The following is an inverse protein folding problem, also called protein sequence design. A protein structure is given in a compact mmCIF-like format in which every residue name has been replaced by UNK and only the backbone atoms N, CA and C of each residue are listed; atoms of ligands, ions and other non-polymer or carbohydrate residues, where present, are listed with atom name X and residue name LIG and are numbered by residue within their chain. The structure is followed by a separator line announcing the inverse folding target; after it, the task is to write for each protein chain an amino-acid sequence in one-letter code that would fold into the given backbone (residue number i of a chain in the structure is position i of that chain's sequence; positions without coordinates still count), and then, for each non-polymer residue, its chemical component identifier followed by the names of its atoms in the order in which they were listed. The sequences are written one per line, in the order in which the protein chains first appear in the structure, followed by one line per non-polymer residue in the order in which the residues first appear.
data_IF_896119103377
#
_entry.id   IF_896119103377
#
_cell.length_a   1.000
_cell.length_b   1.000
_cell.length_c   1.000
_cell.angle_alpha   90.00
_cell.angle_beta   90.00
_cell.angle_gamma   90.00
#
_symmetry.space_group_name_H-M   'P 1'
#
loop_
_entity.id
_entity.type
_entity.pdbx_description
1 polymer ?
#
# COMPACT_ATOMS: atom_id res chain seq x y z
N UNK A 1 2.67 -3.09 14.16
CA UNK A 1 1.75 -2.72 14.00
C UNK A 1 1.07 -3.02 12.65
N UNK A 2 1.99 -2.55 11.65
CA UNK A 2 2.10 -3.14 10.65
C UNK A 2 1.23 -4.39 10.09
N UNK A 3 2.32 -5.36 10.54
CA UNK A 3 1.81 -6.67 10.53
C UNK A 3 0.58 -6.99 11.13
N UNK A 4 0.24 -6.46 12.49
CA UNK A 4 -1.41 -6.63 12.90
C UNK A 4 -2.24 -6.13 12.15
N UNK A 5 -2.40 -5.03 11.99
CA UNK A 5 -3.26 -4.42 10.65
C UNK A 5 -3.08 -5.15 8.76
N UNK A 6 -2.13 -5.67 8.98
CA UNK A 6 -2.42 -6.68 7.66
C UNK A 6 -3.50 -7.96 7.58
N UNK A 7 -2.84 -8.52 9.16
CA UNK A 7 -3.67 -9.29 9.51
C UNK A 7 -5.02 -9.18 9.80
N UNK A 8 -5.59 -8.07 10.21
CA UNK A 8 -6.33 -7.63 10.63
C UNK A 8 -7.35 -7.32 9.65
N UNK A 9 -6.72 -6.96 8.26
CA UNK A 9 -7.12 -6.79 6.85
C UNK A 9 -7.87 -8.15 6.29
N UNK A 10 -6.42 -9.04 6.73
CA UNK A 10 -6.92 -10.26 5.58
C UNK A 10 -7.96 -11.44 6.50
N UNK A 11 -7.96 -11.04 7.77
CA UNK A 11 -9.07 -11.62 8.90
C UNK A 11 -10.45 -11.18 7.97
N UNK A 12 -10.79 -10.03 8.06
CA UNK A 12 -12.03 -9.41 7.01
C UNK A 12 -12.48 -9.51 5.86
N UNK A 13 -11.20 -10.48 5.86
CA UNK A 13 -11.34 -10.66 4.02
C UNK A 13 -11.41 -9.33 3.02
N UNK A 14 -10.71 -8.07 3.63
CA UNK A 14 -10.64 -7.12 2.61
C UNK A 14 -9.42 -7.10 1.80
N UNK A 15 -8.53 -8.30 2.39
CA UNK A 15 -7.32 -7.99 2.07
C UNK A 15 -7.36 -8.56 0.61
N UNK A 16 -8.06 -9.78 0.17
CA UNK A 16 -7.94 -10.22 -0.75
C UNK A 16 -9.61 -10.42 -1.70
N UNK A 17 -10.43 -9.60 -1.01
CA UNK A 17 -11.79 -9.30 -1.89
C UNK A 17 -11.64 -7.93 -3.38
N UNK A 18 -12.33 -8.30 -3.97
CA UNK A 18 -12.48 -7.46 -5.42
C UNK A 18 -11.86 -6.33 -5.11
N UNK A 19 -12.30 -5.44 -3.70
CA UNK A 19 -11.49 -4.44 -3.14
C UNK A 19 -10.50 -4.50 -2.59
N UNK A 20 -9.22 -4.04 -2.78
CA UNK A 20 -8.11 -4.90 -1.74
C UNK A 20 -7.98 -3.67 -0.69
N UNK A 21 -8.22 -3.87 0.22
CA UNK A 21 -7.98 -2.80 1.26
C UNK A 21 -7.19 -3.27 2.26
N UNK A 22 -6.12 -2.77 2.32
CA UNK A 22 -4.87 -2.59 3.16
C UNK A 22 -4.74 -1.90 3.89
N UNK A 23 -5.28 -1.90 5.36
CA UNK A 23 -5.29 -1.08 6.68
C UNK A 23 -3.99 -0.48 6.98
N UNK A 24 -2.97 -1.44 6.66
CA UNK A 24 -1.58 -0.90 7.17
C UNK A 24 -0.60 -0.39 6.17
N UNK A 25 -1.61 0.22 4.76
CA UNK A 25 -0.57 0.80 3.86
C UNK A 25 -1.03 2.63 4.18
N UNK A 26 -2.54 2.35 5.09
CA UNK A 26 -2.67 3.85 5.82
C UNK A 26 -1.04 4.20 6.44
N UNK A 27 -0.45 3.52 6.87
CA UNK A 27 1.04 4.27 8.28
C UNK A 27 2.02 4.40 6.18
N UNK A 28 1.59 4.16 5.26
CA UNK A 28 2.79 4.72 4.76
C UNK A 28 2.92 6.37 4.26
N UNK A 29 2.25 6.45 5.01
CA UNK A 29 2.17 8.58 4.76
C UNK A 29 3.06 8.91 5.88
N UNK A 30 3.85 7.61 6.91
CA UNK A 30 4.65 8.00 8.13
C UNK A 30 5.70 8.97 7.43
N UNK A 31 6.14 8.12 6.56
CA UNK A 31 7.64 8.47 6.13
C UNK A 31 7.70 9.87 6.05
N UNK A 32 6.31 10.68 5.10
CA UNK A 32 6.29 11.92 5.06
C UNK A 32 6.76 13.01 6.90
N UNK A 33 6.40 12.25 7.69
CA UNK A 33 7.04 13.22 9.17
C UNK A 33 8.63 12.38 9.54
N UNK A 34 8.73 11.20 9.57
CA UNK A 34 9.74 10.43 9.39
C UNK A 34 10.09 9.49 8.96
N UNK A 35 11.14 9.86 8.03
CA UNK A 35 11.46 9.60 7.28
C UNK A 35 12.25 7.69 7.45
N UNK A 36 12.48 8.00 8.95
CA UNK A 36 13.17 6.56 8.96
C UNK A 36 11.75 5.49 9.25
N UNK A 37 10.50 6.05 8.65
CA UNK A 37 9.69 4.71 9.23
C UNK A 37 9.42 3.97 7.80
N UNK A 38 10.13 4.67 6.77
CA UNK A 38 10.50 4.03 5.35
C UNK A 38 11.03 2.33 5.59
N UNK A 39 11.61 2.07 6.41
CA UNK A 39 12.27 1.17 6.59
C UNK A 39 11.44 0.31 7.80
N UNK A 40 10.88 0.33 8.74
CA UNK A 40 9.95 -0.11 9.06
C UNK A 40 8.49 -0.75 8.88
N UNK A 41 7.98 0.13 7.76
CA UNK A 41 7.12 -0.67 6.56
C UNK A 41 7.33 -1.20 5.83
N UNK A 42 8.94 -1.30 5.12
CA UNK A 42 9.55 -1.79 4.21
C UNK A 42 9.39 -3.80 5.14
N UNK A 43 10.27 -3.74 6.65
CA UNK A 43 10.27 -4.69 6.87
C UNK A 43 8.82 -5.46 7.39
N UNK A 44 7.81 -4.25 8.11
CA UNK A 44 6.56 -4.88 8.12
C UNK A 44 5.68 -5.54 7.19
N UNK A 45 6.03 -4.51 5.79
CA UNK A 45 5.67 -5.55 4.29
C UNK A 45 5.99 -6.84 4.20
N UNK A 46 7.69 -7.42 4.17
CA UNK A 46 7.85 -8.22 4.00
C UNK A 46 7.43 -9.51 5.16
N UNK A 47 6.97 -8.93 6.27
CA UNK A 47 6.66 -10.05 7.19
C UNK A 47 5.48 -10.45 6.99
N UNK A 48 4.68 -9.47 6.72
CA UNK A 48 3.06 -9.71 6.30
C UNK A 48 2.89 -10.70 4.93
N UNK A 49 3.75 -10.40 4.22
CA UNK A 49 3.48 -10.75 2.90
C UNK A 49 4.09 -12.33 2.68
N UNK A 50 5.07 -12.60 3.78
CA UNK A 50 5.44 -13.96 4.43
C UNK A 50 4.04 -15.30 4.52
N UNK A 51 3.11 -14.55 4.80
CA UNK A 51 1.69 -15.28 4.81
C UNK A 51 0.69 -14.92 3.77
N UNK A 52 1.08 -14.33 2.87
CA UNK A 52 0.34 -14.25 1.70
C UNK A 52 0.09 -15.06 0.67
N UNK A 53 -1.25 -15.41 0.06
CA UNK A 53 -1.47 -16.76 -0.35
C UNK A 53 -0.94 -16.38 -1.98
N UNK A 54 -0.61 -15.34 -2.82
CA UNK A 54 0.04 -14.92 -3.95
C UNK A 54 1.42 -15.17 -4.26
N UNK A 55 2.21 -15.73 -2.64
CA UNK A 55 3.64 -16.22 -2.78
C UNK A 55 4.55 -15.82 -2.87
N UNK A 56 5.95 -15.90 -3.12
CA UNK A 56 7.13 -15.21 -2.57
C UNK A 56 7.37 -13.57 -3.74
N UNK A 57 6.55 -13.89 -4.83
CA UNK A 57 6.40 -12.87 -5.94
C UNK A 57 5.75 -11.38 -5.42
N UNK A 58 4.69 -11.65 -4.73
CA UNK A 58 4.15 -10.57 -3.95
C UNK A 58 4.73 -9.92 -2.93
N UNK A 59 5.64 -10.85 -2.04
CA UNK A 59 6.72 -10.32 -0.94
C UNK A 59 7.82 -9.66 -1.50
N UNK A 60 8.16 -10.01 -2.98
CA UNK A 60 8.88 -9.16 -3.28
C UNK A 60 9.38 -7.76 -3.92
N UNK A 61 7.40 -7.96 -4.99
CA UNK A 61 6.88 -7.03 -5.57
C UNK A 61 5.94 -5.67 -4.62
N UNK A 62 5.40 -6.32 -3.68
CA UNK A 62 4.61 -5.77 -2.67
C UNK A 62 5.70 -5.22 -1.59
N UNK A 63 6.71 -5.24 -1.23
CA UNK A 63 7.68 -5.13 0.06
C UNK A 63 8.61 -3.82 -1.09
N UNK A 64 8.80 -3.91 -2.21
CA UNK A 64 9.51 -3.25 -3.28
C UNK A 64 8.32 -1.67 -3.17
N UNK A 65 6.81 -1.98 -3.98
CA UNK A 65 6.58 -1.59 -3.99
C UNK A 65 6.51 0.04 -2.86
N UNK A 66 6.05 -1.02 -2.04
CA UNK A 66 6.07 -0.10 -0.59
C UNK A 66 6.74 0.19 0.27
N UNK A 67 8.24 0.37 -0.27
CA UNK A 67 9.56 1.03 -0.43
C UNK A 67 9.61 2.11 -1.07
N UNK A 68 9.19 2.17 -2.28
CA UNK A 68 9.67 3.10 -3.54
C UNK A 68 7.97 4.20 -3.10
N UNK A 69 7.39 3.71 -2.47
CA UNK A 69 5.92 4.82 -2.07
C UNK A 69 6.51 5.40 -1.00
N UNK A 70 7.08 4.62 0.49
CA UNK A 70 7.24 5.23 1.37
C UNK A 70 8.97 6.22 1.25
N UNK A 71 9.72 5.99 0.00
CA UNK A 71 10.49 6.95 -0.01
C UNK A 71 10.37 8.27 -1.10
N UNK A 72 9.09 7.80 -1.77
CA UNK A 72 8.71 9.06 -2.62
C UNK A 72 7.56 10.01 -1.87
N UNK A 73 7.00 9.26 -0.74
CA UNK A 73 6.27 9.84 0.28
C UNK A 73 7.10 10.96 1.52
N UNK A 74 8.30 10.20 1.82
CA UNK A 74 8.99 10.88 2.19
C UNK A 74 9.72 12.36 1.50
N UNK A 75 10.05 12.50 0.48
CA UNK A 75 9.97 13.38 -0.38
C UNK A 75 8.92 14.47 -1.01
N UNK A 76 7.54 14.40 -0.46
CA UNK A 76 6.68 15.30 -0.72
C UNK A 76 6.53 16.10 -0.40
N UNK A 77 5.86 17.40 0.00
CA UNK A 77 5.55 18.49 0.42
C UNK A 77 4.47 18.99 0.69
N UNK A 78 3.38 18.28 0.63
CA UNK A 78 2.04 18.53 1.14
C UNK A 78 1.44 17.00 1.36
N UNK A 79 0.71 17.12 2.40
CA UNK A 79 -0.26 15.64 3.07
C UNK A 79 -1.00 14.93 2.33
N UNK A 80 -1.61 15.73 1.10
CA UNK A 80 -1.94 15.15 -0.04
C UNK A 80 -1.47 14.53 -1.00
N UNK A 81 -0.77 14.96 -1.29
CA UNK A 81 0.50 14.78 -1.95
C UNK A 81 0.93 13.05 -1.47
N UNK A 82 1.40 13.00 0.22
CA UNK A 82 1.90 12.18 0.50
C UNK A 82 0.80 11.13 0.15
N UNK A 83 -0.25 10.81 0.13
CA UNK A 83 -0.84 9.73 0.14
C UNK A 83 -0.78 9.41 -1.71
N UNK A 84 -0.61 10.40 -2.13
CA UNK A 84 -0.43 9.93 -3.64
C UNK A 84 0.62 8.82 -4.38
N UNK A 85 1.69 8.58 -3.86
CA UNK A 85 2.58 7.89 -4.38
C UNK A 85 2.28 6.30 -3.75
N UNK A 86 1.90 6.03 -2.58
CA UNK A 86 1.41 4.60 -2.03
C UNK A 86 0.38 4.33 -3.14
N UNK A 87 -0.81 4.93 -3.54
CA UNK A 87 -2.02 4.42 -4.43
C UNK A 87 -1.62 4.52 -5.41
N UNK A 88 -0.74 4.88 -6.06
CA UNK A 88 -0.04 4.74 -7.87
C UNK A 88 0.86 3.61 -7.57
N UNK A 89 2.34 3.54 -6.67
CA UNK A 89 2.79 2.24 -6.75
C UNK A 89 2.35 0.73 -6.19
N UNK A 90 0.84 1.06 -5.76
CA UNK A 90 0.10 -0.27 -5.33
C UNK A 90 -0.69 -0.45 -6.63
N UNK A 91 -1.37 0.23 -7.55
CA UNK A 91 -2.52 0.33 -8.10
C UNK A 91 -1.64 -0.36 -9.49
N UNK A 92 -0.05 0.27 -9.69
CA UNK A 92 0.78 0.14 -10.73
C UNK A 92 1.26 -1.85 -10.74
N UNK A 93 2.02 -1.90 -9.42
CA UNK A 93 2.58 -3.06 -8.92
C UNK A 93 1.65 -4.33 -8.15
N UNK A 94 1.04 -3.83 -7.91
CA UNK A 94 0.21 -4.95 -7.25
C UNK A 94 -1.26 -5.33 -8.23
N UNK A 95 -1.31 -4.41 -8.91
CA UNK A 95 -2.69 -4.49 -10.50
C UNK A 95 -2.05 -5.43 -11.23
N UNK A 96 -0.61 -5.17 -11.65
CA UNK A 96 0.39 -5.84 -12.55
C UNK A 96 0.04 -7.26 -12.44
N UNK A 97 0.55 -7.16 -11.08
CA UNK A 97 0.91 -8.81 -10.81
C UNK A 97 -0.46 -9.63 -10.54
N UNK A 98 -1.66 -9.47 -9.89
CA UNK A 98 -2.70 -9.95 -10.22
C UNK A 98 -3.33 -9.78 -11.21
N UNK A 99 -2.81 -9.41 -12.33
CA UNK A 99 -3.53 -9.35 -13.66
C UNK A 99 -2.39 -10.47 -14.31
N UNK A 100 -1.02 -10.44 -14.67
CA UNK A 100 -0.02 -11.98 -14.40
C UNK A 100 -0.57 -12.62 -14.05
N UNK A 101 -1.25 -12.98 -12.68
CA UNK A 101 -1.52 -14.08 -12.25
C UNK A 101 -3.42 -14.44 -12.75
N UNK A 102 -3.77 -13.94 -12.36
CA UNK A 102 -5.06 -14.62 -13.36
C UNK A 102 -4.98 -14.38 -14.73
N UNK A 103 -4.55 -14.04 -15.67
CA UNK A 103 -4.20 -13.90 -17.01
C UNK A 103 -3.16 -13.53 -17.70
N UNK A 104 -2.19 -13.80 -17.46
CA UNK A 104 -0.91 -14.66 -18.08
C UNK A 104 -0.59 -12.79 -18.98
N UNK A 105 0.43 -13.32 -19.63
CA UNK A 105 0.98 -12.11 -21.03
C UNK A 105 0.63 -12.12 -22.45
N UNK A 106 -1.04 -12.55 -22.16
CA UNK A 106 -1.67 -12.90 -22.95
C UNK A 106 -2.53 -11.64 -23.53
N UNK A 107 -3.24 -11.63 -24.47
CA UNK A 107 -4.42 -10.21 -25.07
C UNK A 107 -5.28 -10.11 -23.32
N UNK A 108 -5.42 -11.20 -22.71
CA UNK A 108 -6.51 -11.00 -21.50
C UNK A 108 -5.68 -9.88 -20.09
N UNK A 109 -4.57 -9.77 -20.42
CA UNK A 109 -3.77 -8.47 -19.51
C UNK A 109 -4.14 -7.20 -19.42
N UNK A 110 -4.26 -6.40 -20.60
CA UNK A 110 -4.31 -5.23 -20.67
C UNK A 110 -6.07 -5.05 -19.86
N UNK A 111 -7.01 -5.64 -20.03
CA UNK A 111 -8.18 -5.19 -19.24
C UNK A 111 -8.17 -5.70 -17.31
N UNK A 112 -7.49 -7.12 -17.28
CA UNK A 112 -7.35 -7.49 -15.90
C UNK A 112 -6.39 -6.73 -15.17
N UNK A 113 -5.62 -5.83 -16.06
CA UNK A 113 -4.60 -5.18 -14.98
C UNK A 113 -5.45 -3.71 -14.65
N UNK A 114 -5.92 -2.93 -16.11
CA UNK A 114 -7.07 -1.93 -15.54
C UNK A 114 -8.07 -2.06 -14.59
N UNK A 115 -8.84 -3.50 -14.88
CA UNK A 115 -9.67 -3.45 -13.29
C UNK A 115 -9.17 -3.83 -12.34
N UNK A 116 -7.62 -4.77 -12.02
CA UNK A 116 -6.98 -5.12 -10.97
C UNK A 116 -6.44 -3.43 -10.64
N UNK A 117 -6.18 -2.55 -11.05
CA UNK A 117 -5.54 -1.42 -10.81
C UNK A 117 -5.87 -0.77 -10.16
N UNK A 118 -7.51 -0.32 -10.77
CA UNK A 118 -8.60 0.45 -10.68
C UNK A 118 -9.10 -0.12 -9.34
N UNK A 119 -9.66 -1.29 -9.25
CA UNK A 119 -9.69 -1.68 -7.67
C UNK A 119 -9.05 -1.84 -6.68
N UNK A 120 -7.36 -1.89 -6.89
CA UNK A 120 -6.58 -1.71 -5.89
C UNK A 120 -6.32 -0.43 -5.80
N UNK A 121 -6.65 0.35 -6.30
CA UNK A 121 -6.13 2.09 -6.50
C UNK A 121 -6.85 2.53 -5.67
N UNK A 122 -8.32 2.02 -5.99
CA UNK A 122 -9.37 2.50 -5.01
C UNK A 122 -9.41 2.36 -3.62
N UNK A 123 -9.15 1.26 -3.97
CA UNK A 123 -9.14 0.27 -1.54
C UNK A 123 -8.15 1.11 -1.21
N UNK A 124 -7.00 1.39 -2.00
CA UNK A 124 -5.88 1.92 -1.56
C UNK A 124 -5.91 3.48 -1.14
N UNK A 125 -6.35 4.48 -2.57
CA UNK A 125 -7.12 5.37 -1.87
C UNK A 125 -7.94 5.86 -1.16
N UNK A 126 -8.78 4.67 -0.29
CA UNK A 126 -9.59 4.84 1.00
C UNK A 126 -8.86 5.00 1.64
N UNK A 127 -7.66 4.01 1.87
CA UNK A 127 -6.58 3.36 3.23
C UNK A 127 -6.06 5.13 3.88
N UNK A 128 -5.32 5.42 2.36
CA UNK A 128 -4.13 6.38 2.61
C UNK A 128 -5.13 7.77 3.01
N UNK A 129 -6.29 8.39 2.59
CA UNK A 129 -6.51 9.31 2.23
C UNK A 129 -7.91 9.57 3.18
N UNK A 130 -8.48 8.49 3.56
CA UNK A 130 -9.63 8.41 4.88
C UNK A 130 -8.70 8.07 6.12
N UNK A 131 -7.90 7.20 6.48
CA UNK A 131 -7.14 6.46 7.18
C UNK A 131 -6.01 7.09 7.34
N UNK A 132 -4.90 7.17 6.32
CA UNK A 132 -3.25 7.89 6.46
C UNK A 132 -3.69 9.35 6.62
N UNK A 133 -4.86 9.85 6.23
CA UNK A 133 -4.71 12.04 6.55
C UNK A 133 -4.82 12.25 7.85
N UNK A 134 -5.99 11.49 8.46
CA UNK A 134 -6.36 11.93 9.43
C UNK A 134 -5.62 11.87 10.56
N UNK A 135 -4.72 10.22 10.41
CA UNK A 135 -3.51 9.85 10.92
C UNK A 135 -2.17 10.81 11.19
N UNK A 136 -2.09 11.11 9.77
CA UNK A 136 -1.01 12.10 9.50
C UNK A 136 -1.19 13.71 10.57
N UNK A 137 -2.32 14.52 10.57
CA UNK A 137 -3.07 15.14 11.00
C UNK A 137 -2.49 15.18 12.37
N UNK A 138 -3.03 13.81 13.09
CA UNK A 138 -2.91 13.75 14.86
C UNK A 138 -1.30 13.59 15.29
N UNK A 139 -0.31 12.62 14.04
CA UNK A 139 0.79 12.54 14.86
C UNK A 139 1.24 14.58 14.42
N UNK A 140 1.12 14.64 13.25
CA UNK A 140 1.53 16.22 13.44
C UNK A 140 1.14 17.43 14.24
N UNK A 141 0.41 17.03 15.26
CA UNK A 141 -0.22 17.53 16.36
C UNK A 141 0.28 17.22 17.89
N UNK A 142 0.82 15.99 17.44
CA UNK A 142 1.59 15.32 19.00
C UNK A 142 3.28 15.38 18.72
N UNK A 143 3.63 15.45 17.27
CA UNK A 143 5.07 15.66 17.17
C UNK A 143 5.72 16.50 17.72
N UNK A 144 4.76 17.86 17.58
CA UNK A 144 5.27 19.69 17.92
C UNK A 144 6.11 19.58 16.77
N UNK A 145 5.84 19.41 15.50
CA UNK A 145 6.38 20.29 14.45
C UNK A 145 5.25 21.78 14.34
N UNK A 146 6.30 22.54 14.63
CA UNK A 146 5.60 23.93 14.85
C UNK A 146 6.02 24.27 13.08
#
# INVERSE_FOLDING_TARGET
IYVALTMLSNALNLAYGPIQLRFSEAMTVLPFLMPEASWGLFIGCVLSNILSPYGPLDMIVGSAATLLAALLTARCRNKWTAALPPVLCNAILIGALIAWEEAGVGNGFPPAFFYNALTVGLGEAVACYVLGIPLLGVMQKHLKLN
#
